data_IF_029812920209
#
_entry.id   IF_029812920209
#
_cell.length_a   1.000
_cell.length_b   1.000
_cell.length_c   1.000
_cell.angle_alpha   90.00
_cell.angle_beta   90.00
_cell.angle_gamma   90.00
#
_symmetry.space_group_name_H-M   'P 1'
#
loop_
_entity.id
_entity.type
_entity.pdbx_description
1 polymer ?
#
# COMPACT_ATOMS: atom_id res chain seq x y z
N UNK A 1 -16.12 42.76 -20.78
CA UNK A 1 -16.53 41.22 -21.27
C UNK A 1 -15.46 40.00 -21.51
N UNK A 2 -14.65 40.36 -22.35
CA UNK A 2 -13.31 39.53 -22.64
C UNK A 2 -11.95 39.32 -21.51
N UNK A 3 -11.95 40.73 -20.72
CA UNK A 3 -11.11 40.26 -19.67
C UNK A 3 -11.37 39.68 -18.86
N UNK A 4 -12.93 39.52 -18.45
CA UNK A 4 -13.80 39.00 -17.10
C UNK A 4 -14.20 37.65 -17.72
N UNK A 5 -14.17 36.74 -18.78
CA UNK A 5 -13.78 35.25 -19.69
C UNK A 5 -12.36 35.08 -19.62
N UNK A 6 -11.62 35.86 -19.61
CA UNK A 6 -10.30 35.76 -19.70
C UNK A 6 -9.53 35.08 -18.41
N UNK A 7 -10.51 36.16 -17.35
CA UNK A 7 -9.93 36.12 -15.52
C UNK A 7 -10.78 34.81 -15.40
N UNK A 8 -11.82 34.01 -16.03
CA UNK A 8 -12.80 32.93 -15.48
C UNK A 8 -11.78 31.95 -16.21
N UNK A 9 -11.40 31.81 -17.26
CA UNK A 9 -10.55 31.15 -17.61
C UNK A 9 -8.95 30.57 -17.11
N UNK A 10 -8.39 31.56 -16.80
CA UNK A 10 -7.00 31.44 -15.68
C UNK A 10 -7.48 30.95 -14.08
N UNK A 11 -8.91 31.49 -13.99
CA UNK A 11 -9.39 30.92 -12.49
C UNK A 11 -9.26 29.29 -12.81
N UNK A 12 -10.11 28.80 -13.56
CA UNK A 12 -10.43 27.79 -13.77
C UNK A 12 -9.00 26.76 -14.29
N UNK A 13 -8.09 27.55 -15.02
CA UNK A 13 -6.77 26.31 -15.36
C UNK A 13 -5.89 26.53 -14.23
N UNK A 14 -5.95 27.63 -12.72
CA UNK A 14 -5.40 27.16 -11.73
C UNK A 14 -5.73 26.25 -10.85
N UNK A 15 -7.05 26.38 -11.37
CA UNK A 15 -7.90 25.27 -9.93
C UNK A 15 -7.83 23.79 -10.24
N UNK A 16 -7.84 23.65 -11.61
CA UNK A 16 -7.46 22.22 -12.89
C UNK A 16 -5.69 21.71 -12.43
N UNK A 17 -4.91 22.84 -12.42
CA UNK A 17 -3.29 22.30 -11.65
C UNK A 17 -3.38 22.08 -10.45
N UNK A 18 -3.91 22.73 -9.40
CA UNK A 18 -3.81 22.27 -7.93
C UNK A 18 -4.72 21.07 -7.61
N UNK A 19 -5.76 20.74 -8.74
CA UNK A 19 -6.42 19.49 -8.39
C UNK A 19 -6.11 18.41 -8.92
N UNK A 20 -4.81 18.53 -9.95
CA UNK A 20 -3.79 17.56 -10.59
C UNK A 20 -2.46 17.43 -9.19
N UNK A 21 -2.06 18.38 -8.87
CA UNK A 21 -1.65 18.37 -7.58
C UNK A 21 -1.33 17.56 -6.20
N UNK A 22 -2.97 18.44 -6.05
CA UNK A 22 -3.59 17.29 -4.65
C UNK A 22 -3.53 15.98 -5.05
N UNK A 23 -4.16 15.53 -6.18
CA UNK A 23 -4.41 14.39 -6.47
C UNK A 23 -3.05 13.13 -6.46
N UNK A 24 -1.85 13.67 -7.21
CA UNK A 24 -0.37 13.35 -6.85
C UNK A 24 0.13 13.22 -6.06
N UNK A 25 -0.05 14.10 -5.33
CA UNK A 25 0.29 14.28 -3.68
C UNK A 25 -0.76 13.16 -2.62
N UNK A 26 -1.57 12.95 -3.04
CA UNK A 26 -2.43 11.85 -2.31
C UNK A 26 -1.97 10.67 -2.76
N UNK A 27 -1.68 10.36 -4.54
CA UNK A 27 -0.96 9.43 -4.77
C UNK A 27 0.35 9.02 -4.01
N UNK A 28 1.10 9.82 -3.81
CA UNK A 28 2.31 9.71 -3.37
C UNK A 28 2.46 9.08 -1.96
N UNK A 29 0.90 9.66 -0.97
CA UNK A 29 0.79 9.29 0.44
C UNK A 29 0.48 8.15 0.59
N UNK A 30 -0.53 7.91 -0.24
CA UNK A 30 -1.01 6.23 -0.35
C UNK A 30 0.41 5.20 -0.61
N UNK A 31 0.84 5.46 -1.53
CA UNK A 31 2.38 4.69 -1.87
C UNK A 31 2.80 4.51 -0.90
N UNK A 32 3.24 5.71 0.29
CA UNK A 32 4.12 5.30 1.21
C UNK A 32 3.97 4.29 2.40
N UNK A 33 1.93 5.05 2.14
CA UNK A 33 1.18 4.85 3.56
C UNK A 33 0.99 2.83 3.28
N UNK A 34 1.04 2.58 1.95
CA UNK A 34 1.01 0.79 1.58
C UNK A 34 2.46 -0.06 1.89
N UNK A 35 3.63 1.25 1.99
CA UNK A 35 5.06 0.54 1.61
C UNK A 35 4.92 0.32 2.94
N UNK A 36 4.44 1.75 3.88
CA UNK A 36 4.54 0.97 5.73
C UNK A 36 3.86 -0.60 5.60
N UNK A 37 2.79 -0.67 5.64
CA UNK A 37 1.77 -1.48 5.59
C UNK A 37 2.53 -3.08 5.28
N UNK A 38 3.22 -2.58 3.99
CA UNK A 38 4.01 -3.59 3.55
C UNK A 38 4.92 -4.25 4.66
N UNK A 39 6.20 -3.67 4.45
CA UNK A 39 7.15 -3.74 6.04
C UNK A 39 6.24 -4.01 6.83
N UNK A 40 5.82 -3.25 7.61
CA UNK A 40 4.92 -4.25 8.85
C UNK A 40 4.05 -5.45 8.81
N UNK A 41 3.63 -6.00 7.85
CA UNK A 41 2.78 -6.83 7.55
C UNK A 41 3.91 -7.96 7.39
N UNK A 42 5.33 -7.57 6.77
CA UNK A 42 6.21 -8.30 6.40
C UNK A 42 7.27 -9.14 7.78
N UNK A 43 7.24 -8.19 9.01
CA UNK A 43 7.38 -7.98 9.98
C UNK A 43 6.91 -9.51 10.50
N UNK A 44 5.71 -8.94 10.86
CA UNK A 44 4.35 -9.99 11.48
C UNK A 44 4.29 -11.17 11.04
N UNK A 45 4.73 -11.47 9.61
CA UNK A 45 4.84 -12.76 8.88
C UNK A 45 5.96 -13.07 9.43
N UNK A 46 7.19 -12.56 9.51
CA UNK A 46 8.37 -13.38 10.09
C UNK A 46 8.33 -13.75 11.74
N UNK A 47 7.59 -12.92 12.38
CA UNK A 47 7.84 -13.02 13.42
C UNK A 47 6.74 -13.98 14.00
N UNK A 48 5.49 -14.33 13.25
CA UNK A 48 4.68 -15.62 13.05
C UNK A 48 5.01 -17.00 12.50
N UNK A 49 5.97 -17.00 11.77
CA UNK A 49 6.68 -18.48 11.11
C UNK A 49 7.71 -18.69 12.06
N UNK A 50 8.53 -17.85 13.08
CA UNK A 50 9.32 -18.13 14.03
C UNK A 50 8.51 -18.68 15.28
N UNK A 51 7.26 -18.26 15.60
CA UNK A 51 6.95 -18.76 16.82
C UNK A 51 6.33 -20.01 16.19
N UNK A 52 5.61 -20.05 15.16
CA UNK A 52 4.84 -21.32 14.74
C UNK A 52 5.87 -22.29 15.09
N UNK A 53 7.03 -22.18 14.10
CA UNK A 53 8.50 -23.08 14.31
C UNK A 53 8.48 -23.84 15.65
N UNK A 54 8.91 -22.61 16.66
CA UNK A 54 9.40 -22.90 18.18
C UNK A 54 8.15 -23.56 18.56
N UNK A 55 6.79 -23.52 18.54
CA UNK A 55 5.54 -24.04 19.32
C UNK A 55 5.87 -25.58 18.51
N UNK A 56 5.94 -25.33 17.37
CA UNK A 56 5.71 -27.27 16.38
C UNK A 56 7.06 -27.61 17.01
N UNK A 57 8.26 -27.21 17.11
CA UNK A 57 9.13 -28.02 17.62
C UNK A 57 8.98 -28.86 19.09
N UNK A 58 8.46 -27.52 19.85
CA UNK A 58 8.43 -28.10 21.48
C UNK A 58 7.14 -29.37 21.44
N UNK A 59 6.19 -29.00 20.58
CA UNK A 59 5.07 -30.12 20.57
C UNK A 59 5.75 -31.54 19.95
N UNK A 60 6.62 -31.48 18.76
CA UNK A 60 7.30 -32.34 18.58
C UNK A 60 8.04 -33.29 19.53
N UNK A 61 8.56 -32.54 20.73
CA UNK A 61 9.96 -33.22 21.47
C UNK A 61 9.16 -33.49 22.28
N UNK A 62 7.87 -33.21 22.59
CA UNK A 62 6.81 -33.25 23.88
C UNK A 62 7.15 -32.69 25.46
N UNK A 63 7.03 -31.51 24.67
CA UNK A 63 7.55 -30.38 25.77
C UNK A 63 6.28 -29.68 25.95
N UNK A 64 5.59 -29.53 26.59
CA UNK A 64 4.48 -28.76 27.68
C UNK A 64 3.48 -27.44 26.73
N UNK A 65 3.72 -28.59 25.42
CA UNK A 65 2.78 -27.53 24.42
C UNK A 65 1.41 -28.65 23.80
N UNK A 66 0.00 -27.82 23.62
CA UNK A 66 -0.96 -28.67 23.43
C UNK A 66 -1.56 -28.65 21.97
N UNK A 67 -2.05 -29.39 21.58
CA UNK A 67 -2.32 -29.41 20.18
C UNK A 67 -3.60 -28.32 20.01
N UNK A 68 -3.66 -27.62 20.78
CA UNK A 68 -4.64 -26.06 20.47
C UNK A 68 -3.78 -25.30 20.17
N UNK A 69 -2.62 -25.34 21.18
CA UNK A 69 -2.09 -24.13 21.30
C UNK A 69 -1.18 -24.32 19.17
N UNK A 70 -0.61 -25.58 19.18
CA UNK A 70 -0.31 -25.89 17.69
C UNK A 70 -0.90 -25.19 16.20
N UNK A 71 -2.79 -25.68 16.71
CA UNK A 71 -3.88 -24.67 15.64
C UNK A 71 -3.81 -23.60 16.05
N UNK A 72 -3.52 -23.17 17.24
CA UNK A 72 -4.03 -21.46 17.38
C UNK A 72 -2.25 -20.51 16.65
N UNK A 73 -1.06 -21.31 16.99
CA UNK A 73 -0.03 -20.93 16.25
C UNK A 73 -0.23 -20.86 14.74
N UNK A 74 -0.46 -21.85 14.05
CA UNK A 74 -0.54 -22.06 12.72
C UNK A 74 -1.66 -21.42 11.94
N UNK A 75 -2.62 -21.17 12.66
CA UNK A 75 -4.16 -19.80 12.66
C UNK A 75 -3.43 -18.69 12.15
N UNK A 76 -2.47 -17.92 13.69
CA UNK A 76 -2.35 -16.72 12.87
C UNK A 76 -0.74 -16.71 12.22
N UNK A 77 -0.08 -17.95 12.16
CA UNK A 77 0.65 -18.07 10.76
C UNK A 77 -0.32 -17.68 9.66
N UNK A 78 -1.20 -18.58 9.10
CA UNK A 78 -2.25 -18.33 7.90
C UNK A 78 -2.78 -17.09 7.81
N UNK A 79 -3.05 -15.72 9.40
CA UNK A 79 -3.47 -15.09 9.18
C UNK A 79 -2.68 -14.08 8.69
N UNK A 80 -1.62 -14.30 9.02
CA UNK A 80 0.14 -13.17 9.06
C UNK A 80 0.40 -13.24 7.40
N UNK A 81 -0.18 -14.77 6.49
CA UNK A 81 0.40 -14.39 5.28
C UNK A 81 -0.98 -14.07 4.43
N UNK A 82 -1.86 -13.95 5.02
CA UNK A 82 -2.89 -13.78 3.92
C UNK A 82 -2.64 -11.92 4.29
N UNK A 83 -2.53 -11.87 4.95
CA UNK A 83 -2.20 -10.37 5.78
C UNK A 83 -1.48 -9.52 4.80
N UNK A 84 -0.12 -9.98 4.57
CA UNK A 84 1.42 -10.21 3.85
C UNK A 84 0.74 -9.94 2.56
N UNK A 85 0.42 -10.89 1.58
CA UNK A 85 -0.36 -11.11 0.60
C UNK A 85 -1.45 -10.05 0.37
N UNK A 86 -2.18 -9.52 1.08
CA UNK A 86 -2.94 -8.06 0.65
C UNK A 86 -2.21 -6.82 0.32
N UNK A 87 -1.55 -7.08 1.73
CA UNK A 87 -0.11 -5.67 1.64
C UNK A 87 0.58 -5.28 0.18
N UNK A 88 0.76 -6.68 -0.16
CA UNK A 88 1.66 -6.78 -1.36
C UNK A 88 0.78 -6.28 -2.92
N UNK A 89 -0.31 -6.88 -2.77
CA UNK A 89 -1.52 -6.56 -3.86
C UNK A 89 -1.33 -4.63 -3.64
N UNK A 90 -2.00 -4.79 -2.67
CA UNK A 90 -2.15 -3.47 -1.93
C UNK A 90 -0.85 -2.38 -2.78
N UNK A 91 0.38 -2.41 -2.36
CA UNK A 91 1.11 -1.84 -2.67
C UNK A 91 1.58 -1.88 -4.22
N UNK A 92 1.41 -2.85 -4.86
CA UNK A 92 1.53 -3.05 -6.48
C UNK A 92 0.38 -2.31 -6.70
N UNK A 93 -0.42 -2.22 -6.67
CA UNK A 93 -1.48 -1.80 -7.43
C UNK A 93 -1.37 -0.18 -6.88
N UNK A 94 -1.31 0.44 -5.62
CA UNK A 94 -0.31 1.68 -5.31
C UNK A 94 1.10 2.24 -6.59
N UNK A 95 1.78 1.55 -6.86
CA UNK A 95 3.14 1.73 -7.40
C UNK A 95 2.00 2.06 -8.76
N UNK A 96 1.22 0.96 -9.66
CA UNK A 96 0.48 1.30 -11.09
C UNK A 96 0.26 2.51 -10.90
N UNK A 97 -0.82 2.79 -9.39
CA UNK A 97 -2.02 4.67 -10.02
C UNK A 97 -0.74 5.41 -10.48
N UNK A 98 0.59 5.55 -8.74
CA UNK A 98 1.30 6.63 -9.01
C UNK A 98 2.08 6.51 -10.12
N UNK A 99 2.41 5.79 -11.08
CA UNK A 99 3.41 5.93 -12.53
C UNK A 99 2.34 5.88 -13.29
N UNK A 100 0.87 5.60 -13.07
CA UNK A 100 -0.27 6.36 -14.15
C UNK A 100 -0.68 7.35 -13.97
N UNK A 101 -0.30 8.02 -12.49
CA UNK A 101 -0.41 9.68 -12.58
C UNK A 101 0.38 10.17 -13.22
N UNK A 102 1.60 9.89 -12.35
CA UNK A 102 3.02 10.29 -13.27
C UNK A 102 3.01 10.73 -14.61
N UNK A 103 2.64 9.71 -15.76
CA UNK A 103 2.68 9.14 -16.73
C UNK A 103 1.79 10.36 -17.31
N UNK A 104 1.01 10.62 -16.79
CA UNK A 104 -0.67 11.18 -17.29
C UNK A 104 0.24 12.63 -17.32
N UNK A 105 0.34 13.00 -15.99
CA UNK A 105 1.07 14.52 -15.59
C UNK A 105 2.77 14.75 -16.78
N UNK A 106 3.15 14.31 -17.02
CA UNK A 106 3.75 13.82 -17.88
C UNK A 106 3.40 14.26 -19.56
N UNK A 107 2.73 13.60 -19.88
CA UNK A 107 2.30 13.06 -21.11
C UNK A 107 1.51 14.58 -21.25
N UNK A 108 0.96 15.24 -20.54
CA UNK A 108 0.19 16.83 -20.48
C UNK A 108 1.34 17.37 -20.57
N UNK A 109 2.58 17.54 -19.84
CA UNK A 109 3.68 18.79 -19.73
C UNK A 109 4.14 18.45 -21.30
N UNK A 110 3.89 17.46 -22.06
CA UNK A 110 5.03 17.23 -23.06
C UNK A 110 3.89 17.01 -24.01
N UNK A 111 3.20 17.45 -24.02
CA UNK A 111 1.94 17.62 -24.81
C UNK A 111 1.78 18.86 -25.53
N UNK A 112 2.83 18.73 -26.98
CA UNK A 112 2.63 20.24 -27.98
C UNK A 112 1.73 20.39 -28.46
N UNK A 113 1.18 21.93 -28.50
CA UNK A 113 0.16 21.99 -29.22
C UNK A 113 -1.44 20.89 -29.57
#
# INVERSE_FOLDING_TARGET
KSSFNKQRAELLLQDANKSVKTETANHWSDFKSFKGVLEATKAQLKAAEIANEGISLEYDTGITRTTLEVIQSRSLLLDARISHAKAERDFIISQFELAFQLGTLTSSSVKPL
#
